data_IF_639685457409
#
_entry.id   IF_639685457409
#
_cell.length_a   1.000
_cell.length_b   1.000
_cell.length_c   1.000
_cell.angle_alpha   90.00
_cell.angle_beta   90.00
_cell.angle_gamma   90.00
#
_symmetry.space_group_name_H-M   'P 1'
#
loop_
_entity.id
_entity.type
_entity.pdbx_description
1 polymer ?
#
# COMPACT_ATOMS: atom_id res chain seq x y z
N UNK A 1 3.79 -12.18 11.71
CA UNK A 1 2.58 -12.72 10.79
C UNK A 1 1.00 -11.98 11.98
N UNK A 2 0.53 -11.97 12.70
CA UNK A 2 -0.38 -11.63 13.37
C UNK A 2 -0.45 -10.01 13.56
N UNK A 3 0.68 -9.20 14.08
CA UNK A 3 0.82 -7.65 13.55
C UNK A 3 0.96 -7.37 11.87
N UNK A 4 0.99 -7.98 11.20
CA UNK A 4 0.53 -7.75 9.83
C UNK A 4 -1.01 -7.46 9.14
N UNK A 5 -1.10 -8.66 9.69
CA UNK A 5 -2.44 -9.34 9.71
C UNK A 5 -3.62 -8.34 10.27
N UNK A 6 -2.89 -7.79 11.37
CA UNK A 6 -3.76 -7.13 12.56
C UNK A 6 -3.68 -5.43 11.97
N UNK A 7 -3.03 -5.18 11.19
CA UNK A 7 -2.33 -3.31 10.40
C UNK A 7 -3.59 -3.53 9.14
N UNK A 8 -3.19 -4.39 8.47
CA UNK A 8 -3.57 -4.60 7.21
C UNK A 8 -5.26 -4.63 7.30
N UNK A 9 -6.06 -5.08 8.02
CA UNK A 9 -7.41 -4.94 8.32
C UNK A 9 -7.91 -4.27 9.39
N UNK A 10 -7.23 -3.59 10.27
CA UNK A 10 -7.31 -1.92 10.95
C UNK A 10 -7.26 -0.82 10.17
N UNK A 11 -6.38 -0.57 9.01
CA UNK A 11 -6.11 0.24 7.57
C UNK A 11 -7.26 -0.29 7.05
N UNK A 12 -7.77 -1.11 6.20
CA UNK A 12 -8.55 -1.61 5.64
C UNK A 12 -10.12 -1.40 5.95
N UNK A 13 -10.31 -1.41 6.94
CA UNK A 13 -11.55 -0.81 7.23
C UNK A 13 -11.62 0.80 7.91
N UNK A 14 -10.28 1.12 7.91
CA UNK A 14 -10.51 2.72 8.48
C UNK A 14 -10.97 3.64 7.60
N UNK A 15 -10.27 3.66 6.21
CA UNK A 15 -10.49 4.16 5.03
C UNK A 15 -11.40 3.51 3.86
N UNK A 16 -12.27 4.16 3.16
CA UNK A 16 -13.03 3.78 2.35
C UNK A 16 -12.69 4.01 1.07
N UNK A 17 -12.53 3.38 -0.05
CA UNK A 17 -11.90 3.59 -1.44
C UNK A 17 -12.71 4.69 -2.33
N UNK A 18 -12.34 5.48 -2.48
CA UNK A 18 -12.74 6.68 -3.86
C UNK A 18 -11.14 7.07 -4.10
N UNK A 19 -11.44 7.74 -5.45
CA UNK A 19 -9.77 8.01 -6.23
C UNK A 19 -9.74 9.34 -5.98
N UNK A 20 -8.60 10.04 -5.69
CA UNK A 20 -7.93 11.26 -5.68
C UNK A 20 -8.52 12.39 -6.48
N UNK A 21 -9.00 12.35 -7.79
CA UNK A 21 -9.89 12.88 -8.57
C UNK A 21 -11.21 12.89 -7.90
N UNK A 22 -12.16 12.40 -6.82
CA UNK A 22 -13.16 12.40 -6.15
C UNK A 22 -12.83 12.93 -5.34
N UNK A 23 -11.61 13.06 -4.32
CA UNK A 23 -11.41 13.59 -3.28
C UNK A 23 -10.86 14.66 -3.32
N UNK A 24 -9.60 15.11 -3.87
CA UNK A 24 -9.15 16.44 -3.70
C UNK A 24 -9.17 17.11 -4.72
N UNK A 25 -10.01 16.44 -6.12
CA UNK A 25 -9.86 16.90 -7.69
C UNK A 25 -8.53 17.08 -8.29
N UNK A 26 -7.79 16.02 -7.92
CA UNK A 26 -6.31 16.23 -8.65
C UNK A 26 -6.22 14.16 -8.88
N UNK A 27 -5.31 14.75 -9.93
CA UNK A 27 -5.06 13.18 -11.18
C UNK A 27 -4.31 12.27 -10.31
N UNK A 28 -4.18 12.23 -8.89
CA UNK A 28 -3.04 11.56 -7.87
C UNK A 28 -2.56 12.68 -7.08
N UNK A 29 -2.23 12.19 -6.05
CA UNK A 29 -1.92 12.42 -4.60
C UNK A 29 -1.70 11.81 -3.62
N UNK A 30 -0.62 11.84 -3.05
CA UNK A 30 -0.16 10.70 -1.92
C UNK A 30 -0.45 11.41 -0.69
N UNK A 31 -1.82 10.47 0.05
CA UNK A 31 -1.57 11.35 1.35
C UNK A 31 -1.30 10.22 2.36
N UNK A 32 -1.75 10.54 3.51
CA UNK A 32 -2.00 9.49 4.72
C UNK A 32 -3.26 10.27 5.24
N UNK A 33 -4.55 9.59 4.56
CA UNK A 33 -5.77 10.15 5.71
C UNK A 33 -6.54 9.88 6.85
N UNK A 34 -5.29 8.92 7.60
CA UNK A 34 -5.56 8.39 8.66
C UNK A 34 -4.59 9.10 9.96
N UNK A 35 -3.35 9.83 8.91
CA UNK A 35 -2.81 10.02 10.18
C UNK A 35 -2.82 11.73 9.94
N UNK A 36 -3.08 12.83 8.95
CA UNK A 36 -3.25 14.03 8.63
C UNK A 36 -4.46 14.32 8.66
N UNK A 37 -5.78 13.74 8.36
CA UNK A 37 -6.75 14.02 8.24
C UNK A 37 -7.64 14.53 6.64
N UNK A 38 -6.44 14.39 5.90
CA UNK A 38 -6.82 14.76 4.43
C UNK A 38 -7.84 13.76 3.69
N UNK A 39 -8.62 13.90 2.54
CA UNK A 39 -9.46 12.52 2.47
C UNK A 39 -10.95 12.63 3.72
N UNK A 40 -10.86 13.42 4.66
CA UNK A 40 -12.49 13.56 5.46
C UNK A 40 -13.14 14.36 5.02
N UNK A 41 -14.49 13.49 4.34
CA UNK A 41 -15.89 14.00 3.62
C UNK A 41 -17.18 13.38 4.87
N UNK A 42 -17.68 14.12 5.21
CA UNK A 42 -18.43 14.11 5.84
C UNK A 42 -19.00 12.92 6.91
N UNK A 43 -17.18 13.14 7.75
CA UNK A 43 -17.20 12.27 8.64
C UNK A 43 -16.49 10.89 8.51
N UNK A 44 -16.49 11.09 7.06
CA UNK A 44 -15.17 9.48 6.45
C UNK A 44 -14.53 9.78 5.97
N UNK A 45 -13.63 8.85 6.39
CA UNK A 45 -12.04 8.95 5.45
C UNK A 45 -11.72 8.00 4.30
N UNK A 46 -11.58 8.76 3.37
CA UNK A 46 -11.18 8.13 2.05
C UNK A 46 -9.84 8.75 1.63
N UNK A 47 -9.33 7.56 0.87
CA UNK A 47 -8.15 7.23 0.08
C UNK A 47 -8.16 6.02 -1.05
N UNK A 48 -7.58 6.27 -2.14
CA UNK A 48 -6.99 5.00 -2.82
C UNK A 48 -6.43 4.30 -2.58
N UNK A 49 -5.40 3.31 -4.09
CA UNK A 49 -4.62 2.37 -3.05
C UNK A 49 -3.04 2.61 -2.76
N UNK A 50 -2.65 3.57 -3.05
CA UNK A 50 -1.90 4.49 -2.40
C UNK A 50 -1.48 4.93 -1.36
N UNK A 51 -2.31 5.61 -0.91
CA UNK A 51 -3.05 5.90 0.84
C UNK A 51 -3.23 4.95 1.81
N UNK A 52 -3.51 3.51 1.31
CA UNK A 52 -3.60 2.74 1.81
C UNK A 52 -2.30 1.99 2.05
N UNK A 53 -1.31 1.74 0.89
CA UNK A 53 0.13 1.81 1.74
C UNK A 53 0.67 2.49 2.32
N UNK A 54 0.92 3.60 2.02
CA UNK A 54 1.52 5.10 2.98
C UNK A 54 0.73 4.56 4.46
N UNK A 55 -0.45 4.32 4.55
CA UNK A 55 -0.76 4.30 6.16
C UNK A 55 -0.42 2.54 6.41
N UNK A 56 -0.85 1.75 5.85
CA UNK A 56 0.27 0.11 6.53
C UNK A 56 1.59 0.81 6.63
N UNK A 57 2.19 0.93 6.06
CA UNK A 57 3.82 1.44 6.13
C UNK A 57 4.14 2.12 7.06
N UNK A 58 3.49 3.38 7.42
CA UNK A 58 3.38 4.21 8.71
C UNK A 58 3.11 3.73 9.74
N UNK A 59 1.64 2.90 9.95
CA UNK A 59 1.26 2.07 11.41
C UNK A 59 2.22 0.57 11.52
N UNK A 60 2.88 0.17 10.37
CA UNK A 60 4.01 -0.83 10.56
C UNK A 60 5.26 -0.28 11.01
N UNK A 61 5.51 0.87 10.52
CA UNK A 61 6.82 1.36 11.53
C UNK A 61 6.39 2.28 12.45
N UNK A 62 5.48 2.60 13.03
CA UNK A 62 5.15 3.22 14.70
C UNK A 62 5.17 1.66 15.68
N UNK A 63 4.71 0.83 15.16
CA UNK A 63 4.86 -1.06 15.34
C UNK A 63 6.30 -1.48 16.29
N UNK A 64 7.02 -0.83 15.24
CA UNK A 64 8.64 -0.90 15.81
C UNK A 64 9.05 -1.29 14.09
N UNK A 65 8.76 -1.81 12.85
CA UNK A 65 9.75 -2.70 11.71
C UNK A 65 10.45 -1.58 11.38
N UNK A 66 10.87 -1.74 11.04
CA UNK A 66 12.61 -1.22 10.31
C UNK A 66 11.65 -0.75 9.20
N UNK A 67 12.08 0.78 8.64
CA UNK A 67 11.42 1.12 7.54
C UNK A 67 11.88 0.85 6.16
N UNK A 68 13.04 0.28 5.98
CA UNK A 68 13.95 -0.42 5.07
C UNK A 68 13.51 -1.83 5.24
N UNK A 69 12.55 -2.43 5.82
CA UNK A 69 11.88 -3.89 5.46
C UNK A 69 10.84 -3.56 4.37
N UNK A 70 10.10 -2.08 4.39
CA UNK A 70 8.91 -1.60 3.92
C UNK A 70 8.80 -0.85 2.51
N UNK A 71 8.46 -1.27 1.71
CA UNK A 71 8.80 -0.95 0.17
C UNK A 71 7.20 -1.17 -0.27
N UNK A 72 6.96 -0.13 -0.98
CA UNK A 72 5.66 -0.12 -1.90
C UNK A 72 6.08 -0.39 -3.13
N UNK A 73 5.12 -1.22 -3.83
CA UNK A 73 5.10 -1.79 -5.44
C UNK A 73 3.99 -1.02 -6.39
N UNK A 74 4.45 -0.78 -7.43
CA UNK A 74 3.04 -0.19 -8.68
C UNK A 74 3.26 -1.46 -9.16
N UNK A 75 1.64 -2.24 -9.36
CA UNK A 75 1.33 -3.56 -10.14
C UNK A 75 0.46 -3.46 -11.04
N UNK A 76 0.30 -4.29 -11.76
CA UNK A 76 -1.35 -4.22 -12.46
C UNK A 76 -2.15 -5.47 -11.76
N UNK A 77 -2.97 -5.11 -11.41
CA UNK A 77 -4.20 -5.83 -10.73
C UNK A 77 -5.54 -6.28 -11.86
N UNK A 78 -5.83 -7.36 -11.71
CA UNK A 78 -6.78 -7.74 -13.09
C UNK A 78 -7.98 -7.20 -12.44
N UNK A 79 -8.52 -6.68 -11.42
CA UNK A 79 -9.44 -6.26 -10.95
C UNK A 79 -9.85 -5.06 -10.53
N UNK A 80 -8.42 -4.16 -10.54
CA UNK A 80 -8.67 -2.43 -10.59
C UNK A 80 -7.92 -1.75 -11.70
N UNK A 81 -7.09 -2.39 -12.25
CA UNK A 81 -5.75 -1.90 -13.41
C UNK A 81 -5.05 -1.57 -12.54
N UNK A 82 -4.14 -0.58 -12.95
CA UNK A 82 -3.25 -0.19 -12.21
C UNK A 82 -2.88 0.24 -10.47
N UNK A 83 -1.80 -0.24 -9.98
CA UNK A 83 -2.75 -0.28 -8.26
C UNK A 83 -1.24 -0.53 -7.10
N UNK A 84 -1.53 0.09 -6.03
CA UNK A 84 -0.58 0.30 -5.54
C UNK A 84 -0.39 -0.61 -3.82
N UNK A 85 0.91 -1.47 -3.71
CA UNK A 85 -0.08 -2.49 -2.56
C UNK A 85 1.50 -2.17 -1.71
N UNK A 86 1.92 -2.65 -0.81
CA UNK A 86 2.74 -2.54 0.28
C UNK A 86 3.34 -4.08 0.54
N UNK A 87 4.61 -4.05 -0.08
CA UNK A 87 5.56 -4.99 0.76
C UNK A 87 6.06 -5.14 1.87
N UNK A 88 6.14 -6.54 2.66
CA UNK A 88 6.80 -6.17 3.83
C UNK A 88 8.09 -7.54 3.90
N UNK A 89 9.23 -7.32 3.63
CA UNK A 89 10.30 -7.75 3.75
C UNK A 89 10.61 -8.91 5.19
N UNK A 90 10.35 -9.98 5.03
CA UNK A 90 10.63 -11.04 5.91
C UNK A 90 11.37 -12.05 6.03
N UNK A 91 12.14 -12.31 7.14
CA UNK A 91 13.20 -13.64 6.79
C UNK A 91 12.53 -14.81 5.92
N UNK A 92 12.69 -15.10 4.78
CA UNK A 92 12.89 -16.14 4.03
C UNK A 92 11.87 -15.55 3.38
N UNK A 93 11.19 -14.95 3.00
CA UNK A 93 9.80 -14.35 2.58
C UNK A 93 9.63 -13.31 2.32
N UNK A 94 9.26 -12.60 1.09
CA UNK A 94 8.54 -10.90 1.07
C UNK A 94 6.88 -11.31 1.09
N UNK A 95 6.26 -10.35 1.66
CA UNK A 95 4.95 -10.54 1.63
C UNK A 95 4.02 -9.41 1.30
N UNK A 96 2.90 -9.48 0.87
CA UNK A 96 1.84 -8.49 0.24
C UNK A 96 1.05 -7.85 1.14
N UNK A 97 0.57 -6.87 1.37
CA UNK A 97 -0.23 -5.55 2.28
C UNK A 97 -1.20 -5.19 1.48
N UNK A 98 -2.18 -5.91 1.05
CA UNK A 98 -3.48 -4.59 -0.04
C UNK A 98 -4.56 -4.26 0.20
N UNK A 99 -5.37 -3.15 0.06
CA UNK A 99 -6.49 -3.07 0.22
C UNK A 99 -7.75 -4.06 -0.16
N UNK A 100 -7.43 -4.38 -1.60
CA UNK A 100 -8.04 -5.41 -2.30
C UNK A 100 -8.78 -6.43 -1.65
N UNK A 101 -8.03 -7.15 -0.71
CA UNK A 101 -7.93 -7.91 0.09
C UNK A 101 -7.52 -7.98 1.51
N UNK A 102 -8.01 -8.76 2.47
CA UNK A 102 -7.80 -9.01 3.88
C UNK A 102 -6.59 -9.79 4.31
N UNK A 103 -6.12 -10.70 3.14
CA UNK A 103 -5.22 -11.81 2.95
C UNK A 103 -3.88 -11.21 2.87
N UNK A 104 -2.90 -11.50 3.60
CA UNK A 104 -1.47 -10.98 3.37
C UNK A 104 -0.83 -12.60 2.64
N UNK A 105 -0.63 -12.31 1.18
CA UNK A 105 0.26 -13.26 0.02
C UNK A 105 1.48 -13.31 0.01
N UNK A 106 2.10 -14.31 -0.24
CA UNK A 106 3.52 -14.31 -0.68
C UNK A 106 3.58 -13.38 -1.69
N UNK A 107 5.24 -12.67 -2.07
CA UNK A 107 4.78 -11.51 -3.26
C UNK A 107 4.92 -12.69 -4.07
N UNK A 108 5.49 -13.77 -4.66
CA UNK A 108 5.43 -15.15 -5.56
C UNK A 108 3.88 -15.59 -6.10
N UNK A 109 3.01 -15.26 -5.24
CA UNK A 109 1.85 -16.25 -5.01
C UNK A 109 0.86 -14.92 -5.62
N UNK A 110 0.82 -13.60 -4.80
CA UNK A 110 -0.02 -12.42 -5.38
C UNK A 110 -0.24 -12.31 -7.03
N UNK A 111 -1.26 -12.47 -7.42
CA UNK A 111 -1.98 -12.40 -8.66
C UNK A 111 -1.95 -10.92 -9.45
N UNK A 112 -0.68 -10.83 -9.23
CA UNK A 112 -0.48 -9.40 -10.11
C UNK A 112 0.79 -9.65 -10.90
N UNK A 113 0.94 -8.39 -11.70
CA UNK A 113 1.97 -8.41 -12.99
C UNK A 113 2.52 -7.16 -12.15
N UNK A 114 3.78 -7.24 -11.94
CA UNK A 114 5.28 -6.34 -10.83
C UNK A 114 5.60 -5.20 -11.99
N UNK A 115 5.28 -4.25 -11.98
CA UNK A 115 5.90 -3.16 -12.77
C UNK A 115 7.01 -1.97 -12.10
N UNK A 116 6.94 -1.83 -11.16
CA UNK A 116 8.11 -0.87 -10.18
C UNK A 116 8.19 -1.61 -8.63
N UNK A 117 8.78 -1.25 -7.93
CA UNK A 117 9.25 -1.10 -6.60
C UNK A 117 9.93 -0.03 -6.04
N UNK A 118 9.80 0.83 -5.10
CA UNK A 118 10.16 1.54 -3.95
C UNK A 118 11.71 1.14 -3.41
N UNK A 119 12.89 1.87 -3.97
CA UNK A 119 14.09 1.16 -3.30
C UNK A 119 14.74 1.60 -2.33
N UNK A 120 15.40 1.32 -1.51
CA UNK A 120 16.32 1.95 -0.66
C UNK A 120 15.15 2.67 0.80
N UNK A 121 16.03 2.97 1.18
CA UNK A 121 15.42 3.90 2.71
C UNK A 121 14.76 5.12 1.85
N UNK A 122 14.86 5.79 1.26
CA UNK A 122 14.02 6.75 0.65
C UNK A 122 12.68 6.83 -0.16
N UNK A 123 11.89 7.51 0.20
CA UNK A 123 10.42 7.32 -0.79
C UNK A 123 10.03 7.04 -1.98
N UNK A 124 11.62 8.08 -2.82
CA UNK A 124 11.65 8.69 -3.96
C UNK A 124 12.19 7.91 -4.66
N UNK A 125 13.07 6.56 -4.60
CA UNK A 125 13.73 5.91 -5.01
C UNK A 125 13.14 4.81 -5.79
N UNK A 126 12.84 4.27 -6.76
CA UNK A 126 11.96 3.29 -7.63
C UNK A 126 12.73 2.71 -8.74
N UNK A 127 12.65 1.42 -8.15
CA UNK A 127 13.33 0.16 -9.41
C UNK A 127 12.17 -0.20 -10.42
N UNK A 128 12.18 0.06 -11.59
CA UNK A 128 11.47 -1.01 -12.65
C UNK A 128 11.84 -2.62 -12.67
N UNK A 129 10.98 -3.22 -12.18
CA UNK A 129 10.76 -4.45 -12.48
C UNK A 129 10.54 -4.59 -13.71
N UNK A 130 11.84 -5.13 -14.76
CA UNK A 130 11.64 -5.19 -15.80
C UNK A 130 10.34 -6.22 -15.85
N UNK A 131 9.48 -6.36 -17.02
CA UNK A 131 8.49 -7.45 -17.38
C UNK A 131 9.37 -8.39 -17.78
N UNK A 132 9.71 -9.83 -16.86
CA UNK A 132 10.50 -10.81 -17.17
C UNK A 132 9.23 -11.74 -18.57
N UNK A 133 9.68 -11.72 -19.30
CA UNK A 133 9.27 -12.24 -20.83
C UNK A 133 8.18 -12.88 -20.07
#
# INVERSE_FOLDING_TARGET
>A
MALLESVNRQVNRALRWRSDQEIYGEAERWAMPLSDGAGTIDGQIYGDCEDYALEKRAALIRAGLPPEALAIAIVDSYATGHHAVLIVRLDGADVVLDNETPWILPWTEAPYTWRAVQSGPSLLEWRSLALMP
#
